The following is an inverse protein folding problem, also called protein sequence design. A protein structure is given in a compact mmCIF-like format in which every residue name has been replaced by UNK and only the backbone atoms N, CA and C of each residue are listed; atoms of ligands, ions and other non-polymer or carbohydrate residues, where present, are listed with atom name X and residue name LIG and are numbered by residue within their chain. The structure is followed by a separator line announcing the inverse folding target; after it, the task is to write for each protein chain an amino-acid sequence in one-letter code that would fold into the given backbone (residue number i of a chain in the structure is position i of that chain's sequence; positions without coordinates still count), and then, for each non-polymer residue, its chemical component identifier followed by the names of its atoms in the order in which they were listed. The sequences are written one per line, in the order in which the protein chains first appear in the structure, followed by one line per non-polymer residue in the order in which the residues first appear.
data_IF_647024101578
#
_entry.id   IF_647024101578
#
_cell.length_a   1.000
_cell.length_b   1.000
_cell.length_c   1.000
_cell.angle_alpha   90.00
_cell.angle_beta   90.00
_cell.angle_gamma   90.00
#
_symmetry.space_group_name_H-M   'P 1'
#
loop_
_entity.id
_entity.type
_entity.pdbx_description
1 polymer ?
#
# COMPACT_ATOMS: atom_id res chain seq x y z
N UNK A 1 -7.45 2.95 -2.98
CA UNK A 1 -6.75 4.31 -3.39
C UNK A 1 -7.65 4.59 -4.77
N UNK A 2 -7.39 4.36 -6.07
CA UNK A 2 -8.31 4.95 -6.55
C UNK A 2 -10.29 4.87 -6.12
N UNK A 3 -10.49 3.76 -5.82
CA UNK A 3 -11.97 3.69 -5.60
C UNK A 3 -12.62 4.59 -4.53
N UNK A 4 -11.57 4.89 -3.58
CA UNK A 4 -11.57 5.52 -2.52
C UNK A 4 -11.66 7.53 -2.73
N UNK A 5 -11.25 7.60 -3.70
CA UNK A 5 -10.70 9.12 -4.68
C UNK A 5 -12.57 9.53 -5.39
N UNK A 6 -12.74 7.93 -6.45
CA UNK A 6 -13.33 8.29 -7.00
C UNK A 6 -14.94 8.15 -6.65
N UNK A 7 -14.83 7.32 -5.41
CA UNK A 7 -16.64 6.78 -5.43
C UNK A 7 -16.87 5.63 -6.27
N UNK A 8 -16.38 5.10 -7.26
CA UNK A 8 -16.58 4.22 -8.16
C UNK A 8 -15.58 2.81 -8.05
N UNK A 9 -16.64 1.95 -8.81
CA UNK A 9 -16.00 0.64 -8.34
C UNK A 9 -14.90 0.79 -9.40
N UNK A 10 -14.14 0.03 -9.23
CA UNK A 10 -12.96 0.25 -10.48
C UNK A 10 -13.21 -0.84 -11.81
N UNK A 11 -12.55 -0.43 -13.04
CA UNK A 11 -13.20 -1.35 -14.36
C UNK A 11 -14.41 -1.24 -14.43
N UNK A 12 -15.26 -0.59 -13.64
CA UNK A 12 -17.02 -1.16 -14.12
C UNK A 12 -17.47 -1.43 -15.44
N UNK A 13 -17.32 -0.24 -16.19
CA UNK A 13 -17.54 -0.38 -17.79
C UNK A 13 -16.91 -1.61 -18.96
N UNK A 14 -16.04 -1.80 -18.06
CA UNK A 14 -14.65 -2.86 -18.71
C UNK A 14 -15.03 -4.05 -19.20
N UNK A 15 -14.68 -4.89 -20.05
CA UNK A 15 -14.86 -6.57 -20.58
C UNK A 15 -14.33 -7.01 -19.64
N UNK A 16 -14.83 -7.96 -18.74
CA UNK A 16 -13.62 -8.68 -17.65
C UNK A 16 -12.70 -9.66 -18.43
N UNK A 17 -13.14 -9.82 -18.81
CA UNK A 17 -12.34 -11.12 -20.12
C UNK A 17 -11.19 -10.54 -20.96
N UNK A 18 -10.95 -9.09 -21.34
CA UNK A 18 -9.90 -8.40 -21.57
C UNK A 18 -9.29 -7.21 -20.94
N UNK A 19 -10.00 -7.12 -19.35
CA UNK A 19 -9.59 -6.60 -18.66
C UNK A 19 -7.68 -6.92 -18.44
N UNK A 20 -7.42 -8.20 -18.30
CA UNK A 20 -5.70 -8.77 -17.84
C UNK A 20 -4.71 -8.30 -19.14
N UNK A 21 -5.61 -8.42 -19.93
CA UNK A 21 -4.51 -8.04 -21.48
C UNK A 21 -4.31 -6.47 -21.08
N UNK A 22 -5.34 -5.42 -21.08
CA UNK A 22 -5.32 -3.90 -20.93
C UNK A 22 -4.25 -3.85 -19.96
N UNK A 23 -4.87 -4.11 -18.60
CA UNK A 23 -3.44 -4.25 -17.28
C UNK A 23 -2.60 -3.88 -17.83
N UNK A 24 -2.03 -5.34 -18.19
CA UNK A 24 -0.89 -6.01 -18.93
C UNK A 24 -0.01 -4.77 -19.69
N UNK A 25 -0.88 -4.10 -20.44
CA UNK A 25 -0.50 -2.86 -21.57
C UNK A 25 -0.48 -2.05 -21.04
N UNK A 26 -0.31 -1.92 -19.58
CA UNK A 26 -0.08 -0.30 -18.92
C UNK A 26 -1.29 0.80 -19.03
N UNK A 27 -2.85 0.24 -19.28
CA UNK A 27 -3.84 0.59 -19.66
C UNK A 27 -4.19 0.77 -17.69
N UNK A 28 -4.75 1.69 -17.18
CA UNK A 28 -5.18 2.35 -15.80
C UNK A 28 -6.28 3.40 -15.99
N UNK A 29 -7.12 3.40 -14.85
CA UNK A 29 -8.13 3.95 -14.88
C UNK A 29 -7.99 5.80 -14.73
N UNK A 30 -8.75 6.33 -15.37
CA UNK A 30 -8.82 8.32 -15.30
C UNK A 30 -8.64 8.65 -14.25
N UNK A 31 -7.54 9.70 -14.35
CA UNK A 31 -7.66 10.46 -13.15
C UNK A 31 -8.99 11.76 -12.68
N UNK A 32 -9.34 11.43 -11.51
CA UNK A 32 -10.92 12.13 -10.79
C UNK A 32 -10.64 13.35 -10.52
N UNK A 33 -11.53 14.69 -11.16
CA UNK A 33 -11.04 15.97 -11.09
C UNK A 33 -11.37 16.09 -9.57
N UNK A 34 -10.95 16.96 -8.98
CA UNK A 34 -10.76 17.40 -7.77
C UNK A 34 -10.10 16.47 -6.66
N UNK A 35 -9.53 15.69 -6.48
CA UNK A 35 -8.26 14.25 -6.47
C UNK A 35 -7.21 15.46 -5.87
N UNK A 36 -6.66 15.47 -4.18
CA UNK A 36 -5.53 15.78 -4.28
C UNK A 36 -4.15 15.60 -4.92
N UNK A 37 -3.38 16.53 -6.20
CA UNK A 37 -1.74 15.80 -6.42
C UNK A 37 -1.63 15.57 -5.90
N UNK A 38 -0.78 15.32 -4.46
CA UNK A 38 -0.29 14.04 -4.12
C UNK A 38 -0.70 12.89 -3.65
N UNK A 39 -1.99 12.80 -3.35
CA UNK A 39 -2.88 11.63 -3.25
C UNK A 39 -2.89 10.73 -4.85
N UNK A 40 -3.01 11.60 -5.81
CA UNK A 40 -3.06 10.90 -7.32
C UNK A 40 -1.78 10.38 -7.62
N UNK A 41 -0.73 11.31 -7.46
CA UNK A 41 0.62 10.82 -7.60
C UNK A 41 1.07 9.01 -6.78
N UNK A 42 0.34 9.62 -5.65
CA UNK A 42 0.69 8.06 -4.66
C UNK A 42 0.25 6.76 -5.41
N UNK A 43 -1.35 7.05 -5.81
CA UNK A 43 -1.81 5.74 -6.04
C UNK A 43 -1.44 5.57 -7.35
N UNK A 44 -0.77 6.20 -8.36
CA UNK A 44 -0.13 6.40 -9.63
C UNK A 44 0.86 5.67 -9.39
N UNK A 45 2.19 6.09 -8.71
CA UNK A 45 3.15 4.99 -8.21
C UNK A 45 3.11 3.75 -7.53
N UNK A 46 1.80 3.48 -6.74
CA UNK A 46 1.19 2.25 -6.41
C UNK A 46 1.33 1.31 -7.19
N UNK A 47 0.71 1.70 -8.83
CA UNK A 47 0.41 0.82 -9.88
C UNK A 47 0.97 0.97 -10.97
N UNK A 48 2.65 1.51 -10.76
CA UNK A 48 3.47 1.41 -11.91
C UNK A 48 3.37 0.14 -12.26
N UNK A 49 3.75 -0.08 -13.89
CA UNK A 49 3.94 -1.15 -14.86
C UNK A 49 5.53 -1.62 -14.67
N UNK A 50 6.31 -0.78 -13.86
CA UNK A 50 7.64 -2.03 -13.48
C UNK A 50 7.40 -2.33 -11.99
N UNK A 51 7.32 -3.37 -11.46
CA UNK A 51 7.28 -3.82 -10.24
C UNK A 51 8.26 -2.95 -9.30
N UNK A 52 9.54 -2.68 -9.61
CA UNK A 52 10.47 -2.13 -9.23
C UNK A 52 10.56 -1.15 -8.84
N UNK A 53 9.89 -0.15 -9.31
CA UNK A 53 9.05 1.23 -9.37
C UNK A 53 7.88 1.68 -7.86
N UNK A 54 7.13 0.27 -7.50
CA UNK A 54 5.98 0.64 -6.72
C UNK A 54 6.73 0.77 -5.29
N UNK A 55 6.18 1.84 -4.70
CA UNK A 55 6.65 2.13 -3.35
C UNK A 55 6.53 0.87 -2.21
N UNK A 56 7.35 0.46 -0.95
CA UNK A 56 6.71 -0.13 -0.29
C UNK A 56 5.34 0.56 0.43
N UNK A 57 5.14 -0.38 1.27
CA UNK A 57 4.15 0.06 2.67
C UNK A 57 4.66 1.07 3.47
N UNK A 58 5.86 1.44 3.83
CA UNK A 58 6.34 2.11 4.12
C UNK A 58 6.12 3.51 3.77
N UNK A 59 6.52 3.30 2.40
CA UNK A 59 6.75 4.43 1.53
C UNK A 59 5.54 5.42 1.21
N UNK A 60 4.40 3.99 1.39
CA UNK A 60 2.85 4.67 1.67
C UNK A 60 2.34 5.33 2.23
N UNK A 61 3.05 4.91 3.71
CA UNK A 61 2.16 5.51 4.92
C UNK A 61 2.95 6.69 5.26
N UNK A 62 4.44 7.16 5.36
CA UNK A 62 4.99 8.54 4.95
C UNK A 62 4.49 8.94 4.20
N UNK A 63 4.02 8.99 3.14
CA UNK A 63 3.75 9.90 1.99
C UNK A 63 2.03 10.29 2.69
N UNK A 64 1.69 9.02 2.87
CA UNK A 64 0.09 10.03 4.06
C UNK A 64 0.74 10.64 4.97
N UNK A 65 1.17 10.56 5.92
CA UNK A 65 1.81 11.19 7.07
C UNK A 65 2.27 12.36 6.43
N UNK A 66 2.83 13.04 5.16
CA UNK A 66 3.32 14.59 5.23
C UNK A 66 1.79 14.85 4.19
N UNK A 67 1.39 13.89 3.82
CA UNK A 67 -0.32 14.70 3.52
C UNK A 67 -1.09 14.96 4.64
N UNK A 68 -0.69 14.95 6.00
CA UNK A 68 -1.71 14.96 7.47
C UNK A 68 -2.67 13.84 7.34
N UNK A 69 -2.77 12.88 6.57
CA UNK A 69 -3.46 11.49 7.20
C UNK A 69 -3.11 10.84 8.89
N UNK A 70 -3.68 10.28 9.24
CA UNK A 70 -3.35 9.58 10.51
C UNK A 70 -2.71 10.37 12.10
N UNK A 71 -3.16 12.18 11.56
CA UNK A 71 -2.09 12.34 12.80
C UNK A 71 -2.91 12.94 13.75
N UNK A 72 -4.14 12.23 14.19
CA UNK A 72 -4.98 11.98 15.22
C UNK A 72 -5.02 10.94 15.95
N UNK A 73 -3.72 10.07 15.41
CA UNK A 73 -3.47 8.33 16.41
C UNK A 73 -2.23 8.73 17.20
N UNK A 74 -1.11 9.89 16.46
CA UNK A 74 0.34 9.63 17.51
C UNK A 74 0.24 10.67 18.46
N UNK A 75 -0.64 11.78 18.52
CA UNK A 75 -0.89 13.38 19.38
C UNK A 75 -1.49 12.57 20.86
N UNK A 76 -2.54 11.47 20.57
CA UNK A 76 -3.06 10.53 21.39
C UNK A 76 -2.55 10.17 22.43
N UNK A 77 -1.20 9.22 22.35
CA UNK A 77 -0.21 8.81 22.69
C UNK A 77 1.08 9.60 23.53
N UNK A 78 1.00 11.02 23.09
CA UNK A 78 2.12 12.08 23.45
C UNK A 78 1.57 12.87 24.47
N UNK A 79 0.05 13.02 24.91
CA UNK A 79 -0.23 13.23 26.07
C UNK A 79 -0.86 13.00 27.06
N UNK A 80 -0.24 11.43 27.05
CA UNK A 80 -0.27 10.70 28.56
C UNK A 80 1.01 10.44 29.16
N UNK A 81 2.41 11.45 28.52
CA UNK A 81 3.47 10.48 28.75
C UNK A 81 4.53 12.23 29.53
N UNK A 82 4.25 13.16 29.77
CA UNK A 82 4.86 14.28 30.20
C UNK A 82 4.44 13.76 32.31
N UNK A 83 5.03 12.92 32.32
CA UNK A 83 5.08 12.60 33.85
C UNK A 83 6.40 11.13 33.87
N UNK A 84 7.70 11.35 33.60
CA UNK A 84 8.51 10.61 34.12
C UNK A 84 9.61 10.21 33.58
N UNK A 85 10.77 10.88 32.79
CA UNK A 85 12.04 9.89 32.97
C UNK A 85 12.64 8.96 33.88
N UNK A 86 12.64 7.52 33.23
CA UNK A 86 14.32 6.96 33.33
C UNK A 86 14.58 5.75 32.92
N UNK A 87 15.74 5.37 32.30
CA UNK A 87 15.72 4.18 31.16
C UNK A 87 15.67 2.83 31.65
N UNK A 88 15.77 2.04 30.92
CA UNK A 88 16.74 0.75 30.67
C UNK A 88 16.20 0.05 29.38
N UNK A 89 17.21 -1.14 29.07
CA UNK A 89 17.44 -1.57 27.89
C UNK A 89 17.06 -3.01 27.13
N UNK A 90 17.19 -2.82 25.95
CA UNK A 90 17.42 -4.23 24.46
C UNK A 90 17.09 -5.20 25.34
N UNK A 91 16.29 -6.52 24.45
CA UNK A 91 16.53 -7.41 24.23
C UNK A 91 16.53 -8.22 23.13
N UNK A 92 16.88 -8.36 22.00
CA UNK A 92 16.53 -8.67 20.80
C UNK A 92 16.08 -10.75 20.46
N UNK A 93 15.08 -10.83 20.09
CA UNK A 93 14.74 -12.26 19.95
C UNK A 93 14.21 -12.57 18.67
N UNK A 94 14.76 -13.16 17.99
CA UNK A 94 14.67 -13.46 16.41
C UNK A 94 13.41 -14.38 15.93
N UNK A 95 12.76 -13.84 15.10
CA UNK A 95 12.20 -15.20 13.94
C UNK A 95 12.21 -15.36 12.98
N UNK A 96 13.38 -16.60 13.00
CA UNK A 96 13.35 -17.51 11.69
C UNK A 96 12.10 -17.78 10.89
N UNK A 97 11.95 -17.10 9.55
CA UNK A 97 10.96 -17.76 8.33
C UNK A 97 12.17 -18.47 7.43
N UNK A 98 12.48 -19.44 7.69
CA UNK A 98 13.03 -20.92 6.82
C UNK A 98 12.78 -21.24 5.46
N UNK A 99 13.31 -20.62 4.80
CA UNK A 99 12.28 -21.38 3.28
C UNK A 99 12.53 -23.19 3.23
N UNK A 100 11.41 -23.56 2.94
CA UNK A 100 11.21 -25.21 2.47
C UNK A 100 10.51 -25.37 1.34
N UNK A 101 11.04 -25.89 -0.06
CA UNK A 101 10.77 -26.44 -1.44
C UNK A 101 10.07 -28.06 -1.25
N UNK A 102 9.25 -28.23 -2.16
CA UNK A 102 8.75 -29.63 -2.64
C UNK A 102 7.77 -30.19 -1.54
N UNK A 103 6.69 -30.29 -2.08
CA UNK A 103 6.31 -31.49 -3.10
C UNK A 103 4.99 -31.49 -3.85
N UNK A 104 5.87 -31.96 -5.41
CA UNK A 104 4.89 -32.12 -6.81
C UNK A 104 3.57 -32.79 -6.30
N UNK A 105 2.48 -32.10 -6.72
CA UNK A 105 1.41 -33.14 -6.78
C UNK A 105 1.24 -33.69 -8.53
N UNK A 106 1.39 -35.05 -8.38
CA UNK A 106 1.17 -35.30 -9.67
C UNK A 106 0.19 -35.27 -10.84
N UNK A 107 0.26 -35.20 -11.68
CA UNK A 107 -0.37 -34.56 -12.89
C UNK A 107 -1.31 -35.81 -13.71
N UNK A 108 -2.57 -36.52 -13.35
CA UNK A 108 -2.92 -37.55 -13.65
C UNK A 108 -3.76 -37.17 -15.49
N UNK A 109 -3.22 -37.82 -16.49
CA UNK A 109 -4.09 -37.52 -17.82
C UNK A 109 -4.91 -38.75 -17.55
#
# INVERSE_FOLDING_TARGET
MWEISSGYSPFKDWDKASLPYKINNGVREDTIPDTPIEYEKLYKNCWDQEPERRPTINDVLDEFEKMGFGINARNKSIKDNENSTSELQINNESLEFTQSSDQCIKMNY
#
